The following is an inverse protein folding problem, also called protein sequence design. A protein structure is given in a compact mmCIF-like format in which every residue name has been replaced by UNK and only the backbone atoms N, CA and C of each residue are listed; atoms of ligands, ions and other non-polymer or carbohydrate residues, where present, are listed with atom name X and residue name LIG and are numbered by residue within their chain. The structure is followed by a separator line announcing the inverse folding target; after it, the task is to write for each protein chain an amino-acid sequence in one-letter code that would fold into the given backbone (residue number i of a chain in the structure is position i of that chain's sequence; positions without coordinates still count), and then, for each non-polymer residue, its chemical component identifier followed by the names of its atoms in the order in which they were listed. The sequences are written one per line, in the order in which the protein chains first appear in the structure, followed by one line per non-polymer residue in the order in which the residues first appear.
data_IF_245669619045
#
_entry.id   IF_245669619045
#
_cell.length_a   1.000
_cell.length_b   1.000
_cell.length_c   1.000
_cell.angle_alpha   90.00
_cell.angle_beta   90.00
_cell.angle_gamma   90.00
#
_symmetry.space_group_name_H-M   'P 1'
#
loop_
_entity.id
_entity.type
_entity.pdbx_description
1 polymer ?
#
# COMPACT_ATOMS: atom_id res chain seq x y z
N UNK A 1 24.30 -16.49 33.63
CA UNK A 1 24.85 -15.66 32.01
C UNK A 1 23.30 -15.75 31.31
N UNK A 2 22.37 -15.31 31.60
CA UNK A 2 21.37 -15.54 30.46
C UNK A 2 21.81 -15.82 28.58
N UNK A 3 21.48 -16.84 28.07
CA UNK A 3 21.65 -16.97 27.01
C UNK A 3 21.42 -15.27 25.84
N UNK A 4 21.73 -15.38 24.98
CA UNK A 4 22.01 -14.05 24.02
C UNK A 4 20.30 -14.64 23.42
N UNK A 5 19.80 -13.95 22.33
CA UNK A 5 18.36 -14.10 21.54
C UNK A 5 19.42 -15.11 20.91
N UNK A 6 20.54 -14.91 19.81
CA UNK A 6 20.87 -15.44 19.12
C UNK A 6 20.94 -17.12 19.09
N UNK A 7 21.23 -17.59 20.24
CA UNK A 7 21.75 -18.70 21.16
C UNK A 7 20.42 -19.46 21.14
N UNK A 8 19.19 -18.82 21.72
CA UNK A 8 17.98 -19.52 21.77
C UNK A 8 17.17 -19.16 20.97
N UNK A 9 17.13 -18.94 19.76
CA UNK A 9 16.62 -19.07 18.76
C UNK A 9 17.39 -20.19 18.24
N UNK A 10 18.57 -20.52 17.35
CA UNK A 10 18.89 -21.26 17.25
C UNK A 10 18.76 -22.46 17.90
N UNK A 11 18.72 -22.60 19.10
CA UNK A 11 18.56 -23.68 20.02
C UNK A 11 16.60 -24.17 19.69
N UNK A 12 16.22 -23.52 19.56
CA UNK A 12 14.65 -23.42 19.54
C UNK A 12 14.02 -23.97 18.14
N UNK A 13 14.63 -23.00 16.91
CA UNK A 13 14.16 -23.28 15.51
C UNK A 13 14.77 -23.74 14.56
N UNK A 14 16.41 -24.49 15.41
CA UNK A 14 17.18 -24.93 14.06
C UNK A 14 17.65 -23.79 12.85
N UNK A 15 17.21 -24.86 11.46
CA UNK A 15 17.92 -24.59 10.36
C UNK A 15 16.83 -23.59 9.94
N UNK A 16 15.79 -23.01 10.77
CA UNK A 16 14.75 -21.87 10.71
C UNK A 16 15.28 -20.14 10.90
N UNK A 17 16.48 -19.95 11.29
CA UNK A 17 17.23 -19.58 11.83
C UNK A 17 18.87 -19.21 10.52
N UNK A 18 18.33 -18.12 10.12
CA UNK A 18 19.46 -17.71 8.89
C UNK A 18 20.24 -16.46 9.51
N UNK A 19 21.68 -16.79 9.40
CA UNK A 19 22.97 -15.96 9.99
C UNK A 19 23.34 -15.20 9.08
N UNK A 20 23.19 -15.94 7.65
CA UNK A 20 24.12 -15.80 6.64
C UNK A 20 24.16 -13.98 6.32
N UNK A 21 25.72 -13.75 6.26
CA UNK A 21 25.19 -12.39 5.85
C UNK A 21 24.72 -11.76 4.29
N UNK A 22 24.33 -12.77 3.95
CA UNK A 22 23.43 -12.07 2.47
C UNK A 22 21.83 -11.77 3.24
N UNK A 23 21.44 -12.99 3.93
CA UNK A 23 19.86 -12.95 4.23
C UNK A 23 19.82 -11.99 5.14
N UNK A 24 20.95 -11.87 6.19
CA UNK A 24 21.12 -10.25 6.99
C UNK A 24 21.19 -9.13 6.72
N UNK A 25 21.50 -8.42 5.12
CA UNK A 25 21.83 -7.68 4.75
C UNK A 25 20.76 -7.45 3.71
N UNK A 26 20.09 -7.96 3.16
CA UNK A 26 18.94 -8.28 2.53
C UNK A 26 17.96 -7.78 3.03
N UNK A 27 17.58 -8.06 4.47
CA UNK A 27 16.50 -7.58 5.48
C UNK A 27 16.62 -5.97 5.37
N UNK A 28 17.50 -5.55 5.62
CA UNK A 28 18.13 -4.03 5.46
C UNK A 28 16.80 -3.01 4.43
N UNK A 29 16.38 -3.56 3.65
CA UNK A 29 15.60 -2.81 2.89
C UNK A 29 14.65 -3.18 2.42
N UNK A 30 13.41 -2.52 2.38
CA UNK A 30 12.30 -2.97 1.52
C UNK A 30 12.41 -1.83 0.01
N UNK A 31 11.29 -1.28 -0.15
CA UNK A 31 11.18 -0.90 -1.46
C UNK A 31 10.95 0.79 -1.93
N UNK A 32 11.26 1.23 -0.31
CA UNK A 32 11.00 2.82 -0.37
C UNK A 32 12.67 3.59 -0.47
N UNK A 33 13.81 2.83 -0.68
CA UNK A 33 14.76 3.52 -1.29
C UNK A 33 15.36 3.97 0.05
N UNK A 34 15.21 3.67 1.52
CA UNK A 34 15.52 3.95 2.73
C UNK A 34 15.93 1.78 2.93
N UNK A 35 17.18 2.51 4.03
CA UNK A 35 18.15 0.75 4.21
C UNK A 35 18.22 1.48 6.05
N UNK A 36 18.53 0.35 6.78
CA UNK A 36 19.01 0.44 7.78
C UNK A 36 20.36 0.67 7.80
N UNK A 37 20.89 1.11 9.23
CA UNK A 37 22.45 1.35 9.17
C UNK A 37 23.02 0.00 9.03
N UNK A 38 22.88 -1.08 9.11
CA UNK A 38 23.74 -2.84 9.03
C UNK A 38 23.19 -3.82 9.41
N UNK A 39 23.15 -5.09 9.39
CA UNK A 39 22.85 -5.63 9.40
C UNK A 39 21.97 -6.52 10.13
N UNK A 40 20.63 -7.46 9.83
CA UNK A 40 19.84 -7.98 11.05
C UNK A 40 20.67 -8.28 12.15
N UNK A 41 20.39 -8.55 13.08
CA UNK A 41 20.61 -9.80 13.86
C UNK A 41 20.42 -11.41 13.54
N UNK A 42 19.44 -11.63 12.96
CA UNK A 42 19.37 -12.72 12.33
C UNK A 42 18.10 -12.86 11.76
N UNK A 43 17.62 -14.05 10.67
CA UNK A 43 16.64 -13.95 9.76
C UNK A 43 15.54 -15.07 10.19
N UNK A 44 14.39 -15.18 10.70
CA UNK A 44 14.01 -16.08 11.49
C UNK A 44 13.07 -16.63 10.23
N UNK A 45 12.93 -17.65 9.83
CA UNK A 45 12.06 -18.20 8.50
C UNK A 45 10.79 -19.14 9.04
N UNK A 46 9.93 -18.04 9.77
CA UNK A 46 8.76 -18.84 10.42
C UNK A 46 8.30 -19.56 9.12
N UNK A 47 7.95 -21.04 9.35
CA UNK A 47 6.97 -21.96 8.33
C UNK A 47 5.32 -22.27 9.21
N UNK A 48 5.36 -21.60 10.84
CA UNK A 48 3.84 -22.03 11.31
C UNK A 48 3.90 -21.11 12.65
N UNK A 49 2.69 -21.24 12.56
CA UNK A 49 2.47 -20.40 13.84
C UNK A 49 2.63 -20.34 15.57
N UNK A 50 3.61 -22.11 15.79
CA UNK A 50 4.83 -22.31 16.79
C UNK A 50 5.93 -21.39 16.43
N UNK A 51 6.60 -21.31 15.26
CA UNK A 51 7.82 -20.43 15.41
C UNK A 51 7.74 -19.32 15.51
N UNK A 52 6.76 -18.39 15.32
CA UNK A 52 6.19 -17.77 15.55
C UNK A 52 6.07 -17.05 16.71
N UNK A 53 5.33 -18.03 17.42
CA UNK A 53 5.01 -17.74 19.16
C UNK A 53 5.92 -17.80 19.66
N UNK A 54 6.88 -18.83 19.34
CA UNK A 54 8.41 -18.83 19.85
C UNK A 54 9.36 -18.12 19.67
N UNK A 55 9.97 -17.29 18.34
CA UNK A 55 10.39 -16.50 18.41
C UNK A 55 10.03 -15.13 18.92
N UNK A 56 9.21 -15.19 19.35
CA UNK A 56 7.98 -13.67 19.81
C UNK A 56 8.49 -13.77 21.65
N UNK A 57 8.19 -15.00 22.29
CA UNK A 57 8.29 -15.62 23.12
C UNK A 57 10.08 -15.14 23.70
N UNK A 58 10.91 -15.49 23.08
CA UNK A 58 12.46 -15.35 23.01
C UNK A 58 12.96 -13.82 23.08
N UNK A 59 12.04 -13.49 21.97
CA UNK A 59 12.48 -11.42 21.82
C UNK A 59 12.23 -11.07 22.65
N UNK A 60 10.82 -11.27 23.58
CA UNK A 60 10.31 -10.85 24.48
C UNK A 60 11.05 -11.12 25.69
N UNK A 61 11.65 -11.87 26.08
CA UNK A 61 12.42 -12.63 27.36
C UNK A 61 13.55 -12.06 27.00
N UNK A 62 14.59 -11.83 26.47
CA UNK A 62 15.42 -11.19 25.49
C UNK A 62 15.85 -9.47 25.75
N UNK A 63 14.76 -8.82 25.06
CA UNK A 63 14.34 -7.35 25.02
C UNK A 63 15.12 -7.35 23.73
N UNK A 64 14.96 -8.32 22.87
CA UNK A 64 15.36 -8.06 21.65
C UNK A 64 14.29 -7.75 20.30
N UNK A 65 14.62 -6.40 19.54
CA UNK A 65 13.47 -6.10 18.97
C UNK A 65 13.30 -7.25 17.56
N UNK A 66 12.01 -7.25 17.25
CA UNK A 66 11.31 -8.39 16.16
C UNK A 66 10.83 -6.95 14.64
N UNK A 67 11.28 -6.81 13.77
CA UNK A 67 10.41 -6.25 12.80
C UNK A 67 9.65 -7.60 11.35
N UNK A 68 8.62 -7.40 11.80
CA UNK A 68 8.22 -8.80 10.88
C UNK A 68 7.78 -8.41 9.22
N UNK A 69 8.49 -9.11 8.17
CA UNK A 69 8.65 -8.96 6.93
C UNK A 69 7.66 -10.18 6.18
N UNK A 70 7.15 -9.39 5.31
CA UNK A 70 6.79 -10.41 4.08
C UNK A 70 7.58 -10.55 3.04
N UNK A 71 7.17 -10.17 1.97
CA UNK A 71 7.73 -9.80 0.50
C UNK A 71 8.94 -8.12 0.62
N UNK A 72 8.71 -7.87 1.23
CA UNK A 72 9.69 -6.91 1.66
C UNK A 72 9.23 -5.34 0.54
N UNK A 73 8.51 -5.26 0.37
CA UNK A 73 7.62 -4.39 -0.89
C UNK A 73 7.15 -2.62 -0.25
N UNK A 74 7.36 -2.79 0.68
CA UNK A 74 7.16 -1.71 1.21
C UNK A 74 7.61 -0.57 0.81
N UNK A 75 6.87 0.72 0.67
CA UNK A 75 7.55 1.89 0.42
C UNK A 75 7.72 3.11 1.39
N UNK A 76 7.53 2.70 2.72
CA UNK A 76 7.40 3.87 3.90
C UNK A 76 9.06 3.30 4.93
N UNK A 77 9.77 2.39 4.70
CA UNK A 77 10.85 1.46 5.69
C UNK A 77 10.36 0.66 6.64
N UNK A 78 8.91 0.36 6.48
CA UNK A 78 8.45 -0.03 7.96
C UNK A 78 9.03 -2.03 8.19
N UNK A 79 9.36 -2.24 7.22
CA UNK A 79 9.65 -3.89 6.72
C UNK A 79 11.35 -3.40 7.14
N UNK A 80 11.98 -2.83 7.25
CA UNK A 80 13.40 -3.06 7.39
C UNK A 80 14.03 -2.88 8.54
N UNK A 81 14.76 -4.10 8.98
CA UNK A 81 15.92 -4.56 9.97
C UNK A 81 17.03 -4.26 10.11
N UNK A 82 17.12 -3.55 11.23
CA UNK A 82 18.26 -3.38 11.79
C UNK A 82 19.40 -4.11 12.72
N UNK A 83 20.78 -3.52 12.93
CA UNK A 83 21.78 -3.83 14.04
C UNK A 83 20.97 -4.56 15.14
N UNK A 84 21.04 -5.59 15.64
CA UNK A 84 20.60 -6.56 16.72
C UNK A 84 19.21 -6.58 16.72
N UNK A 85 18.42 -6.35 15.77
CA UNK A 85 16.66 -6.30 15.35
C UNK A 85 17.03 -7.63 14.69
N UNK A 86 15.59 -8.96 15.07
CA UNK A 86 15.39 -10.05 14.37
C UNK A 86 14.28 -10.11 13.07
N UNK A 87 14.81 -9.96 12.01
CA UNK A 87 13.62 -9.97 10.82
C UNK A 87 12.95 -11.39 10.95
N UNK A 88 11.84 -10.88 11.21
CA UNK A 88 10.74 -12.24 11.16
C UNK A 88 10.18 -12.45 10.05
N UNK A 89 10.27 -13.33 9.49
CA UNK A 89 10.09 -13.65 8.18
C UNK A 89 8.87 -14.46 7.99
N UNK A 90 7.57 -14.32 7.17
CA UNK A 90 6.51 -14.97 7.46
C UNK A 90 6.25 -15.58 5.85
N UNK A 91 6.90 -15.63 5.05
CA UNK A 91 7.35 -16.09 3.73
C UNK A 91 6.65 -17.24 3.47
N UNK A 92 6.93 -18.47 4.53
CA UNK A 92 7.31 -20.00 4.37
C UNK A 92 5.97 -20.07 5.13
N UNK A 93 4.59 -19.07 5.35
CA UNK A 93 3.84 -19.73 5.98
C UNK A 93 2.69 -18.78 4.68
N UNK A 94 2.56 -19.97 3.10
CA UNK A 94 1.87 -19.19 2.30
C UNK A 94 0.35 -20.58 1.89
N UNK A 95 0.34 -21.33 2.82
CA UNK A 95 -1.09 -22.20 2.30
C UNK A 95 -2.23 -21.19 2.19
N UNK A 96 -3.33 -21.84 1.01
CA UNK A 96 -4.79 -21.51 1.08
C UNK A 96 -5.30 -22.45 2.18
N UNK A 97 -5.55 -22.44 3.67
CA UNK A 97 -6.29 -23.36 4.17
C UNK A 97 -7.65 -23.44 4.32
N UNK A 98 -8.76 -22.36 3.18
CA UNK A 98 -9.95 -22.94 3.51
C UNK A 98 -10.61 -21.91 2.06
N UNK A 99 -11.26 -22.42 1.68
CA UNK A 99 -12.08 -21.55 0.49
C UNK A 99 -13.71 -22.43 0.86
N UNK A 100 -14.28 -21.17 0.75
CA UNK A 100 -15.89 -21.29 1.01
C UNK A 100 -16.65 -19.87 0.09
N UNK A 101 -17.02 -20.96 -1.21
CA UNK A 101 -17.39 -20.32 -1.82
C UNK A 101 -19.01 -19.61 -1.81
N UNK A 102 -19.36 -20.83 -0.67
CA UNK A 102 -21.07 -20.38 -0.75
C UNK A 102 -21.15 -18.86 0.30
N UNK A 103 -20.73 -18.60 1.24
CA UNK A 103 -19.78 -17.64 2.22
C UNK A 103 -19.20 -16.64 1.87
N UNK A 104 -18.56 -16.63 0.68
CA UNK A 104 -17.74 -15.94 0.00
C UNK A 104 -16.33 -15.20 0.67
N UNK A 105 -15.64 -16.02 1.27
CA UNK A 105 -14.76 -16.24 2.07
C UNK A 105 -13.42 -17.29 1.32
N UNK A 106 -12.44 -16.99 2.42
CA UNK A 106 -11.03 -17.56 2.06
C UNK A 106 -10.38 -17.78 3.65
N UNK A 107 -9.68 -18.64 3.77
CA UNK A 107 -8.64 -18.49 5.18
C UNK A 107 -7.17 -18.43 4.39
N UNK A 108 -6.36 -17.77 4.93
CA UNK A 108 -4.95 -18.41 4.16
C UNK A 108 -4.38 -17.63 5.33
N UNK A 109 -3.24 -18.37 4.98
CA UNK A 109 -1.77 -17.97 5.75
C UNK A 109 -1.03 -16.22 5.33
N UNK A 110 -0.39 -16.02 5.96
CA UNK A 110 0.30 -14.02 5.33
C UNK A 110 1.04 -14.28 4.54
N UNK A 111 1.76 -15.27 4.16
CA UNK A 111 2.75 -15.13 3.39
C UNK A 111 2.08 -15.82 1.94
N UNK A 112 1.34 -16.28 1.46
CA UNK A 112 0.67 -16.40 0.25
C UNK A 112 1.33 -14.97 -0.66
N UNK A 113 0.83 -15.35 -1.89
CA UNK A 113 1.11 -13.94 -2.63
C UNK A 113 -0.19 -13.67 -3.14
N UNK A 114 -0.37 -12.04 -3.28
CA UNK A 114 -1.34 -11.84 -3.56
C UNK A 114 -1.68 -12.47 -4.92
N UNK A 115 -1.26 -12.13 -6.17
CA UNK A 115 -1.43 -12.39 -7.39
C UNK A 115 -2.33 -14.12 -7.76
N UNK A 116 -1.15 -15.23 -6.68
CA UNK A 116 -1.13 -16.19 -6.64
C UNK A 116 -2.67 -16.98 -5.75
N UNK A 117 -2.81 -16.11 -4.95
CA UNK A 117 -4.02 -16.45 -4.09
C UNK A 117 -5.38 -16.40 -5.21
N UNK A 118 -5.31 -14.49 -5.54
CA UNK A 118 -6.13 -14.92 -7.06
C UNK A 118 -6.22 -15.81 -7.99
N UNK A 119 -4.94 -16.29 -8.52
CA UNK A 119 -4.95 -17.10 -9.30
C UNK A 119 -5.81 -18.70 -9.01
N UNK A 120 -5.80 -18.73 -7.64
CA UNK A 120 -6.05 -19.99 -6.94
C UNK A 120 -7.53 -19.68 -7.05
N UNK A 121 -8.46 -18.67 -6.41
CA UNK A 121 -9.81 -18.46 -6.08
C UNK A 121 -10.58 -18.07 -7.61
N UNK A 122 -9.40 -17.82 -8.63
CA UNK A 122 -10.53 -17.54 -9.84
C UNK A 122 -10.96 -19.30 -10.50
N UNK A 123 -10.50 -20.22 -9.85
CA UNK A 123 -10.76 -21.19 -10.46
C UNK A 123 -12.27 -21.63 -10.33
N UNK A 124 -12.68 -21.11 -9.18
CA UNK A 124 -13.53 -21.27 -7.88
C UNK A 124 -15.20 -19.95 -8.45
N UNK A 125 -14.35 -18.77 -9.39
CA UNK A 125 -15.14 -18.06 -9.85
C UNK A 125 -14.96 -16.82 -8.61
N UNK A 126 -14.32 -16.96 -7.88
CA UNK A 126 -13.54 -16.11 -6.89
C UNK A 126 -12.95 -14.95 -7.15
N UNK A 127 -12.71 -14.51 -6.39
CA UNK A 127 -11.48 -13.14 -5.99
C UNK A 127 -11.30 -12.06 -5.18
N UNK A 128 -9.90 -11.94 -4.39
CA UNK A 128 -9.92 -10.79 -3.38
C UNK A 128 -9.39 -9.34 -3.71
N UNK A 129 -10.15 -8.17 -3.33
CA UNK A 129 -10.23 -7.27 -4.58
C UNK A 129 -9.18 -6.44 -4.13
N UNK A 130 -8.56 -6.31 -2.72
CA UNK A 130 -7.37 -5.58 -3.09
C UNK A 130 -5.94 -6.03 -3.97
N UNK A 131 -5.76 -4.76 -4.65
CA UNK A 131 -4.37 -5.09 -5.74
C UNK A 131 -3.65 -4.15 -5.91
N UNK A 132 -2.62 -4.16 -4.92
CA UNK A 132 -1.54 -3.03 -4.83
C UNK A 132 -0.57 -3.30 -5.92
N UNK A 133 -0.10 -1.97 -6.57
CA UNK A 133 0.54 -2.19 -7.68
C UNK A 133 1.79 -3.17 -7.60
N UNK A 134 2.02 -3.66 -6.22
CA UNK A 134 3.03 -4.99 -6.11
C UNK A 134 2.60 -6.31 -5.81
N UNK A 135 1.24 -6.90 -6.37
CA UNK A 135 0.16 -7.80 -6.20
C UNK A 135 0.82 -8.61 -6.43
N UNK A 136 1.93 -9.07 -7.72
CA UNK A 136 2.52 -10.47 -8.24
C UNK A 136 3.75 -10.47 -7.45
N UNK A 137 4.37 -10.13 -6.59
CA UNK A 137 4.78 -10.35 -5.62
C UNK A 137 5.44 -10.00 -4.11
N UNK A 138 3.92 -9.47 -3.63
CA UNK A 138 3.52 -8.83 -2.19
C UNK A 138 2.83 -10.31 -1.40
N UNK A 139 3.10 -10.39 -0.36
CA UNK A 139 2.20 -11.30 0.27
C UNK A 139 0.80 -10.50 1.42
N UNK A 140 -0.18 -11.32 0.98
CA UNK A 140 -1.68 -10.51 1.67
C UNK A 140 -1.23 -10.22 2.89
N UNK A 141 -0.56 -11.09 3.91
CA UNK A 141 -0.12 -10.41 5.57
C UNK A 141 0.67 -9.14 5.41
N UNK A 142 1.75 -8.87 4.90
CA UNK A 142 2.30 -7.59 4.04
C UNK A 142 1.18 -6.09 3.54
N UNK A 143 0.37 -6.77 2.79
CA UNK A 143 -0.77 -5.93 2.06
C UNK A 143 -2.01 -5.64 3.72
N UNK A 144 -2.50 -6.25 4.23
CA UNK A 144 -2.98 -6.40 5.75
C UNK A 144 -2.28 -5.65 6.28
N UNK A 145 -0.93 -5.54 6.88
CA UNK A 145 -0.54 -4.91 7.91
C UNK A 145 0.04 -3.58 7.31
N UNK A 146 0.23 -3.12 6.12
CA UNK A 146 0.52 -1.97 5.66
C UNK A 146 -0.82 -1.29 5.14
N UNK A 147 -2.05 -2.18 5.06
CA UNK A 147 -3.13 -1.68 4.66
C UNK A 147 -2.99 -1.04 2.92
N UNK A 148 -2.26 -2.07 2.18
CA UNK A 148 -1.97 -1.29 0.86
C UNK A 148 -3.50 -1.20 0.04
N UNK A 149 -3.25 0.18 -0.69
CA UNK A 149 -4.13 -0.34 -1.83
C UNK A 149 -4.20 -0.21 -3.02
N UNK A 150 -4.61 -0.06 -4.13
CA UNK A 150 -4.53 0.04 -5.27
C UNK A 150 -5.16 0.21 -6.36
N UNK A 151 -5.72 0.35 -7.68
CA UNK A 151 -6.53 0.47 -8.80
C UNK A 151 -7.73 0.62 -8.43
N UNK A 152 -8.15 -0.88 -7.65
CA UNK A 152 -9.61 -0.96 -7.82
C UNK A 152 -10.57 -0.37 -6.12
N UNK A 153 -9.45 -0.14 -5.32
CA UNK A 153 -9.76 0.79 -4.07
C UNK A 153 -11.58 1.69 -4.63
N UNK A 154 -11.42 2.46 -5.35
CA UNK A 154 -12.63 3.07 -5.71
C UNK A 154 -13.81 2.62 -5.73
N UNK A 155 -14.07 1.33 -6.66
CA UNK A 155 -15.43 0.49 -6.52
C UNK A 155 -15.50 -0.88 -5.64
N UNK A 156 -14.33 -1.16 -5.41
CA UNK A 156 -14.13 -2.86 -4.58
C UNK A 156 -13.67 -2.83 -3.30
N UNK A 157 -13.24 -1.04 -2.65
CA UNK A 157 -13.03 -0.91 -1.21
C UNK A 157 -11.39 -1.16 -0.87
N UNK A 158 -11.39 -1.07 0.29
CA UNK A 158 -9.64 -1.21 0.83
C UNK A 158 -9.82 -2.25 1.54
N UNK A 159 -8.08 -3.01 2.02
CA UNK A 159 -7.76 -3.97 2.47
C UNK A 159 -9.03 -4.04 3.71
N UNK A 160 -8.98 -2.90 4.77
CA UNK A 160 -9.70 -3.19 6.16
C UNK A 160 -11.19 -3.74 5.86
N UNK A 161 -11.81 -3.09 4.77
CA UNK A 161 -13.31 -3.93 4.03
C UNK A 161 -12.85 -5.42 3.89
N UNK A 162 -11.99 -5.86 2.77
CA UNK A 162 -11.76 -6.86 2.20
C UNK A 162 -10.88 -8.12 3.77
N UNK A 163 -11.66 -7.65 4.82
CA UNK A 163 -10.60 -8.86 5.99
C UNK A 163 -11.76 -8.82 7.12
N UNK A 164 -12.15 -9.96 6.92
CA UNK A 164 -13.38 -10.17 8.53
C UNK A 164 -12.83 -10.86 9.38
N UNK A 165 -11.70 -11.19 9.97
CA UNK A 165 -10.67 -11.56 10.83
C UNK A 165 -9.46 -12.30 10.59
N UNK A 166 -8.67 -12.66 11.88
CA UNK A 166 -7.43 -12.81 11.95
C UNK A 166 -7.22 -13.25 13.09
N UNK A 167 -6.02 -14.06 13.42
CA UNK A 167 -5.13 -15.28 14.02
C UNK A 167 -3.88 -13.74 14.04
N UNK A 168 -3.59 -13.83 15.30
CA UNK A 168 -2.35 -12.76 15.42
C UNK A 168 -1.44 -13.58 16.53
N UNK A 169 -0.37 -13.24 16.88
CA UNK A 169 0.54 -13.60 17.88
C UNK A 169 1.18 -12.23 18.39
N UNK A 170 0.99 -11.83 19.49
CA UNK A 170 1.28 -11.13 20.52
C UNK A 170 2.81 -10.88 20.84
N UNK A 171 3.53 -9.93 21.20
CA UNK A 171 4.26 -9.98 21.63
C UNK A 171 5.00 -10.82 22.86
N UNK A 172 4.12 -11.23 23.73
CA UNK A 172 4.39 -12.23 24.62
C UNK A 172 4.47 -13.60 24.36
N UNK A 173 3.63 -13.95 23.06
CA UNK A 173 3.39 -15.31 22.36
C UNK A 173 2.61 -15.85 22.33
N UNK A 174 1.15 -15.06 23.07
CA UNK A 174 -0.17 -15.60 22.91
C UNK A 174 -0.84 -15.16 21.58
N UNK A 175 -1.56 -16.28 21.19
CA UNK A 175 -2.28 -16.40 19.67
C UNK A 175 -3.63 -15.82 20.37
N UNK A 176 -4.20 -14.79 19.48
CA UNK A 176 -5.26 -14.35 19.30
C UNK A 176 -6.29 -14.58 18.02
N UNK A 177 -7.36 -14.50 18.41
CA UNK A 177 -8.62 -15.02 16.78
C UNK A 177 -8.93 -13.64 16.99
N UNK A 178 -8.97 -12.70 15.92
CA UNK A 178 -9.85 -11.70 16.00
C UNK A 178 -11.06 -11.37 14.54
N UNK A 179 -11.98 -10.47 14.99
CA UNK A 179 -12.89 -10.54 13.97
C UNK A 179 -14.19 -12.06 14.17
N UNK A 180 -14.91 -12.21 12.81
CA UNK A 180 -15.62 -13.48 12.45
C UNK A 180 -15.74 -13.78 11.11
N UNK A 181 -16.51 -14.88 10.65
CA UNK A 181 -16.68 -15.48 9.54
C UNK A 181 -18.08 -14.76 8.74
N UNK A 182 -18.70 -13.88 9.98
CA UNK A 182 -20.23 -13.76 9.92
C UNK A 182 -20.05 -12.11 8.61
N UNK A 183 -20.93 -12.02 8.24
CA UNK A 183 -21.50 -10.47 7.55
C UNK A 183 -21.64 -9.40 8.52
N UNK A 184 -22.67 -10.13 9.56
CA UNK A 184 -22.82 -9.42 11.08
C UNK A 184 -22.01 -9.63 11.74
N UNK A 185 -21.58 -8.92 12.99
CA UNK A 185 -20.52 -9.20 14.05
C UNK A 185 -20.67 -8.11 14.77
N UNK A 186 -20.83 -7.54 16.04
CA UNK A 186 -21.01 -6.55 16.80
C UNK A 186 -19.94 -7.01 18.39
N UNK A 187 -19.85 -8.25 18.79
CA UNK A 187 -19.27 -8.39 19.67
C UNK A 187 -17.83 -7.75 20.39
N UNK A 188 -17.80 -7.38 20.87
CA UNK A 188 -16.84 -6.34 21.56
C UNK A 188 -16.50 -5.14 20.47
N UNK A 189 -14.77 -4.82 20.52
CA UNK A 189 -14.34 -3.93 19.64
C UNK A 189 -13.43 -4.36 18.60
N UNK A 190 -13.70 -4.15 17.42
CA UNK A 190 -12.71 -4.04 16.21
C UNK A 190 -11.52 -3.81 16.21
N UNK A 191 -11.00 -5.10 16.92
CA UNK A 191 -9.46 -5.13 16.53
C UNK A 191 -8.80 -5.72 15.76
N UNK A 192 -9.69 -6.15 14.47
CA UNK A 192 -9.13 -6.24 13.19
C UNK A 192 -8.98 -5.37 12.38
N UNK A 193 -10.11 -4.15 12.73
CA UNK A 193 -9.66 -3.29 11.61
C UNK A 193 -8.48 -2.08 12.52
N UNK A 194 -8.40 -2.65 13.98
CA UNK A 194 -6.72 -2.07 14.34
C UNK A 194 -5.47 -2.78 13.86
N UNK A 195 -5.55 -4.00 13.78
CA UNK A 195 -4.45 -4.68 13.19
C UNK A 195 -4.55 -4.41 11.84
N UNK A 196 -4.94 -3.75 10.76
CA UNK A 196 -4.95 -3.59 9.64
C UNK A 196 -4.14 -1.84 9.27
N UNK A 197 -3.10 -1.96 8.80
CA UNK A 197 -2.41 -0.80 8.58
C UNK A 197 -1.91 -0.53 10.00
N UNK A 198 -1.34 -1.81 11.08
CA UNK A 198 -0.61 -1.55 12.08
C UNK A 198 0.87 -1.84 11.39
N UNK A 199 1.29 -1.93 10.63
CA UNK A 199 2.54 -2.11 10.11
C UNK A 199 3.49 -3.43 10.99
N UNK A 200 3.01 -4.12 11.15
CA UNK A 200 3.81 -5.34 12.37
C UNK A 200 3.66 -4.62 14.15
N UNK A 201 3.51 -3.23 14.21
CA UNK A 201 3.76 -2.80 15.73
C UNK A 201 2.64 -3.01 16.72
N UNK A 202 1.67 -3.68 16.14
CA UNK A 202 0.96 -3.91 18.05
C UNK A 202 0.56 -5.83 17.89
N UNK A 203 1.16 -6.36 16.54
CA UNK A 203 1.10 -7.91 16.58
C UNK A 203 1.67 -8.39 15.41
N UNK A 204 2.09 -9.64 15.41
CA UNK A 204 2.28 -10.41 14.02
C UNK A 204 1.61 -11.22 13.54
N UNK A 205 0.49 -11.08 12.03
CA UNK A 205 -0.39 -11.58 11.66
C UNK A 205 0.20 -13.15 11.44
N UNK A 206 -0.66 -14.47 11.39
CA UNK A 206 -0.16 -15.27 11.70
C UNK A 206 -1.55 -16.45 10.51
N UNK A 207 -2.74 -15.84 10.37
CA UNK A 207 -3.51 -16.42 9.85
C UNK A 207 -4.99 -15.09 9.21
N UNK A 208 -5.03 -14.78 8.26
CA UNK A 208 -6.21 -13.98 7.77
C UNK A 208 -7.16 -14.81 6.94
N UNK A 209 -8.67 -14.15 7.67
CA UNK A 209 -9.89 -15.17 6.83
C UNK A 209 -10.09 -13.64 5.90
N UNK A 210 -10.47 -13.30 4.65
CA UNK A 210 -10.93 -12.70 3.66
C UNK A 210 -12.37 -12.76 3.53
N UNK A 211 -12.77 -11.29 2.97
CA UNK A 211 -14.18 -11.48 2.07
C UNK A 211 -13.41 -11.75 1.02
N UNK A 212 -14.25 -12.26 -0.56
CA UNK A 212 -13.94 -12.66 -1.69
C UNK A 212 -14.90 -12.26 -1.96
N UNK A 213 -14.95 -11.62 -3.48
CA UNK A 213 -15.97 -11.51 -4.17
C UNK A 213 -16.37 -12.69 -5.26
N UNK A 214 -17.57 -12.39 -6.24
CA UNK A 214 -17.58 -13.13 -7.53
C UNK A 214 -16.96 -12.39 -8.64
N UNK A 215 -16.02 -13.31 -9.19
CA UNK A 215 -15.59 -12.77 -10.64
C UNK A 215 -16.81 -11.46 -11.08
N UNK A 216 -16.38 -10.72 -11.77
CA UNK A 216 -17.09 -9.79 -12.91
C UNK A 216 -17.57 -10.41 -13.71
N UNK A 217 -19.19 -10.59 -13.76
CA UNK A 217 -19.34 -11.25 -15.06
C UNK A 217 -20.03 -9.66 -15.97
N UNK A 218 -19.49 -9.92 -17.17
CA UNK A 218 -19.95 -8.47 -18.28
C UNK A 218 -19.11 -8.58 -19.12
N UNK A 219 -19.35 -7.25 -19.51
CA UNK A 219 -18.40 -6.22 -19.99
C UNK A 219 -17.60 -5.68 -19.64
N UNK A 220 -15.96 -5.10 -19.84
CA UNK A 220 -15.53 -4.69 -19.68
C UNK A 220 -14.69 -3.49 -20.50
N UNK A 221 -15.10 -2.23 -20.25
CA UNK A 221 -15.03 -0.64 -21.16
C UNK A 221 -13.68 0.29 -20.39
N UNK A 222 -12.30 0.49 -21.17
CA UNK A 222 -11.61 1.06 -20.61
C UNK A 222 -11.85 2.38 -21.58
N UNK A 223 -11.51 3.53 -21.52
CA UNK A 223 -11.40 4.88 -21.96
C UNK A 223 -9.71 5.55 -21.42
N UNK A 224 -9.77 6.46 -22.24
CA UNK A 224 -8.53 7.66 -21.96
C UNK A 224 -9.44 8.63 -22.26
N UNK A 225 -9.23 9.63 -21.51
CA UNK A 225 -9.55 11.23 -21.65
C UNK A 225 -8.40 12.28 -21.52
N UNK A 226 -7.84 13.02 -22.76
CA UNK A 226 -6.58 14.14 -22.76
C UNK A 226 -7.18 15.47 -22.34
N UNK A 227 -6.93 16.09 -21.65
CA UNK A 227 -7.12 17.29 -20.90
C UNK A 227 -5.55 18.28 -21.11
N UNK A 228 -6.18 19.61 -21.79
CA UNK A 228 -5.21 20.61 -21.62
C UNK A 228 -4.19 20.95 -20.25
N UNK A 229 -4.49 20.83 -19.25
CA UNK A 229 -3.51 20.58 -18.15
C UNK A 229 -4.01 19.74 -16.88
N UNK A 230 -3.87 19.39 -15.97
CA UNK A 230 -4.13 18.76 -15.15
C UNK A 230 -4.94 19.63 -14.15
N UNK A 231 -5.45 20.29 -13.95
CA UNK A 231 -6.36 21.13 -13.09
C UNK A 231 -7.64 20.39 -13.59
N UNK A 232 -7.74 20.77 -15.24
CA UNK A 232 -8.98 20.32 -15.67
C UNK A 232 -9.31 18.75 -15.75
N UNK A 233 -8.36 18.11 -15.66
CA UNK A 233 -8.32 16.79 -15.88
C UNK A 233 -8.82 16.19 -14.23
N UNK A 234 -8.39 17.08 -13.35
CA UNK A 234 -9.02 16.94 -11.62
C UNK A 234 -10.07 17.54 -11.52
N UNK A 235 -10.76 18.40 -12.32
CA UNK A 235 -12.14 18.61 -12.24
C UNK A 235 -12.94 17.36 -12.97
N UNK A 236 -12.56 17.37 -13.49
CA UNK A 236 -12.85 16.17 -14.69
C UNK A 236 -13.33 15.00 -13.55
N UNK A 237 -12.37 14.59 -13.43
CA UNK A 237 -12.35 13.23 -12.12
C UNK A 237 -13.35 13.46 -10.90
N UNK A 238 -13.32 14.79 -10.44
CA UNK A 238 -14.45 15.14 -9.51
C UNK A 238 -16.11 15.16 -9.97
N UNK A 239 -16.24 15.20 -11.30
CA UNK A 239 -17.66 15.50 -11.82
C UNK A 239 -17.80 13.95 -12.14
N UNK A 240 -17.10 13.22 -12.58
CA UNK A 240 -17.68 12.01 -12.46
C UNK A 240 -17.63 11.02 -11.21
N UNK A 241 -17.33 11.66 -10.39
CA UNK A 241 -17.78 10.96 -9.40
C UNK A 241 -18.73 11.48 -8.21
N UNK A 242 -18.84 13.09 -8.94
CA UNK A 242 -20.11 13.80 -7.96
C UNK A 242 -21.36 12.89 -9.40
N UNK A 243 -21.40 12.34 -10.53
CA UNK A 243 -22.46 11.80 -11.26
C UNK A 243 -22.89 10.60 -10.19
N UNK A 244 -22.55 10.10 -9.80
CA UNK A 244 -23.14 9.43 -9.01
C UNK A 244 -22.51 7.77 -9.54
N UNK A 245 -22.16 7.66 -10.95
CA UNK A 245 -21.32 6.50 -11.78
C UNK A 245 -19.93 6.15 -11.14
N UNK A 246 -19.82 4.47 -10.62
CA UNK A 246 -18.82 4.21 -10.15
C UNK A 246 -17.64 3.54 -10.89
N UNK A 247 -16.47 3.65 -11.34
CA UNK A 247 -16.22 3.16 -12.29
C UNK A 247 -15.17 2.00 -11.11
N UNK A 248 -14.95 1.12 -11.95
CA UNK A 248 -13.90 0.46 -11.37
C UNK A 248 -12.67 0.57 -10.97
N UNK A 249 -11.65 1.38 -12.07
CA UNK A 249 -10.58 2.24 -12.52
C UNK A 249 -10.59 3.44 -12.51
N UNK A 250 -9.93 4.48 -11.88
CA UNK A 250 -9.72 6.06 -12.42
C UNK A 250 -8.94 6.82 -12.21
N UNK A 251 -7.75 6.87 -13.31
CA UNK A 251 -6.53 6.87 -12.94
C UNK A 251 -5.70 8.47 -13.29
N UNK A 252 -5.22 9.26 -12.87
CA UNK A 252 -5.21 10.29 -13.45
C UNK A 252 -3.33 11.08 -13.59
N UNK A 253 -2.90 11.10 -14.56
CA UNK A 253 -1.30 11.35 -14.90
C UNK A 253 -1.66 12.85 -15.12
N UNK A 254 -0.12 13.24 -14.53
CA UNK A 254 0.00 14.91 -15.23
C UNK A 254 0.93 15.07 -16.30
N UNK A 255 1.10 15.86 -16.80
CA UNK A 255 1.87 16.21 -17.94
C UNK A 255 3.28 15.40 -17.81
N UNK A 256 4.16 15.56 -17.05
CA UNK A 256 5.51 14.92 -16.35
C UNK A 256 5.62 13.63 -16.31
N UNK A 257 4.77 13.00 -15.97
CA UNK A 257 4.30 11.84 -15.50
C UNK A 257 4.30 10.76 -17.24
N UNK A 258 3.35 11.75 -17.88
CA UNK A 258 2.92 11.00 -18.88
C UNK A 258 4.00 11.09 -20.09
N UNK A 259 4.89 12.25 -20.27
CA UNK A 259 5.83 12.09 -20.97
C UNK A 259 7.09 11.20 -20.64
N UNK A 260 7.13 10.90 -19.35
CA UNK A 260 7.82 10.41 -19.02
C UNK A 260 7.86 8.45 -19.02
N UNK A 261 6.62 8.24 -19.22
CA UNK A 261 5.96 6.72 -19.56
C UNK A 261 6.05 6.39 -21.16
N UNK A 262 5.44 8.31 -21.97
CA UNK A 262 5.47 7.54 -23.53
C UNK A 262 6.89 7.73 -24.03
N UNK A 263 8.09 8.12 -23.46
CA UNK A 263 9.52 8.13 -23.25
C UNK A 263 10.26 6.72 -22.96
N UNK A 264 9.69 6.12 -21.98
CA UNK A 264 9.76 4.60 -21.99
C UNK A 264 9.65 3.47 -22.55
N UNK A 265 8.41 3.72 -23.48
CA UNK A 265 7.40 2.79 -24.15
C UNK A 265 7.79 3.28 -25.36
N UNK A 266 9.04 3.94 -25.98
CA UNK A 266 8.97 4.39 -27.20
C UNK A 266 7.64 5.31 -27.99
N UNK A 267 6.45 5.38 -27.42
CA UNK A 267 5.71 6.14 -27.36
C UNK A 267 5.48 7.06 -28.11
N UNK A 268 4.62 7.94 -29.09
CA UNK A 268 5.03 9.29 -29.57
C UNK A 268 4.77 10.41 -28.44
N UNK A 269 5.41 11.07 -28.42
CA UNK A 269 5.77 12.48 -27.54
C UNK A 269 4.28 12.85 -27.12
N UNK A 270 3.64 13.45 -26.34
CA UNK A 270 2.48 13.94 -25.86
C UNK A 270 2.72 15.32 -26.42
N UNK A 271 1.48 16.14 -26.70
CA UNK A 271 1.70 17.36 -26.33
C UNK A 271 2.01 17.89 -24.94
N UNK A 272 2.57 19.12 -25.11
CA UNK A 272 3.20 19.46 -23.88
C UNK A 272 2.05 20.21 -22.94
N UNK A 273 2.14 19.71 -21.58
CA UNK A 273 0.74 20.19 -20.29
C UNK A 273 0.09 19.58 -20.46
N UNK A 274 -0.26 18.24 -21.20
CA UNK A 274 -1.59 17.10 -21.79
C UNK A 274 -1.32 16.42 -20.29
N UNK A 275 -2.80 15.67 -19.55
CA UNK A 275 -2.71 15.04 -18.70
C UNK A 275 -3.69 14.52 -19.15
N UNK A 276 -3.52 13.41 -18.72
CA UNK A 276 -4.67 11.95 -19.12
C UNK A 276 -5.65 11.03 -17.87
N UNK A 277 -6.83 11.01 -18.11
CA UNK A 277 -7.25 10.03 -17.50
C UNK A 277 -7.43 8.64 -17.79
N UNK A 278 -7.00 7.98 -17.20
CA UNK A 278 -7.63 6.35 -17.98
C UNK A 278 -8.43 6.12 -16.78
N UNK A 279 -9.97 5.60 -17.04
CA UNK A 279 -11.20 4.95 -16.41
C UNK A 279 -11.22 3.60 -17.15
N UNK A 280 -11.71 2.67 -16.37
CA UNK A 280 -12.62 1.17 -17.04
C UNK A 280 -13.68 1.44 -15.94
N UNK A 281 -14.68 0.85 -17.17
CA UNK A 281 -15.98 0.54 -16.26
C UNK A 281 -16.12 -1.03 -16.21
N UNK A 282 -16.85 -1.54 -15.67
CA UNK A 282 -17.13 -3.21 -15.72
C UNK A 282 -18.31 -3.65 -15.09
N UNK A 283 -18.81 -4.69 -15.60
CA UNK A 283 -20.11 -5.71 -15.46
C UNK A 283 -20.95 -4.98 -15.86
N UNK A 284 -22.44 -5.71 -15.90
CA UNK A 284 -23.47 -5.24 -16.31
C UNK A 284 -23.85 -4.57 -17.61
N UNK A 285 -23.31 -3.04 -17.18
CA UNK A 285 -24.13 -1.73 -17.30
C UNK A 285 -22.81 -1.27 -17.51
N UNK A 286 -21.59 -1.49 -17.84
CA UNK A 286 -20.48 -1.15 -18.24
C UNK A 286 -20.05 -0.19 -19.24
N UNK A 287 -20.44 -0.61 -20.67
CA UNK A 287 -21.26 0.27 -21.82
C UNK A 287 -21.59 1.57 -21.75
N UNK A 288 -23.14 1.57 -20.83
CA UNK A 288 -23.30 2.62 -20.19
C UNK A 288 -22.77 3.17 -19.94
N UNK A 289 -22.33 2.87 -18.60
CA UNK A 289 -21.62 4.14 -17.23
C UNK A 289 -20.56 4.18 -18.27
N UNK A 290 -19.70 3.83 -18.95
CA UNK A 290 -19.32 4.35 -20.26
C UNK A 290 -19.01 5.52 -20.85
N UNK A 291 -20.23 5.18 -21.81
CA UNK A 291 -21.09 6.27 -22.49
C UNK A 291 -21.05 7.50 -21.66
N UNK A 292 -21.81 7.59 -20.59
CA UNK A 292 -21.94 8.53 -19.54
C UNK A 292 -21.33 9.42 -19.28
N UNK A 293 -20.21 8.47 -18.79
CA UNK A 293 -18.84 9.19 -18.48
C UNK A 293 -17.93 9.97 -19.25
N UNK A 294 -18.19 9.31 -20.55
CA UNK A 294 -17.51 9.86 -21.92
C UNK A 294 -18.16 11.17 -22.18
N UNK A 295 -19.71 11.27 -22.12
CA UNK A 295 -19.96 12.45 -22.39
C UNK A 295 -19.66 13.61 -21.09
N UNK A 296 -19.44 13.50 -19.88
CA UNK A 296 -19.29 13.93 -18.93
C UNK A 296 -17.75 14.79 -19.47
N UNK A 297 -16.85 13.69 -19.78
CA UNK A 297 -15.38 14.05 -19.67
C UNK A 297 -15.67 15.12 -21.37
N UNK A 298 -16.16 14.71 -22.15
CA UNK A 298 -16.26 15.76 -23.54
C UNK A 298 -16.69 17.14 -22.94
N UNK A 299 -17.80 16.85 -22.09
CA UNK A 299 -18.44 18.23 -21.72
C UNK A 299 -17.55 19.40 -21.32
N UNK A 300 -16.40 18.27 -20.84
CA UNK A 300 -15.12 19.50 -20.00
C UNK A 300 -14.11 19.62 -20.82
N UNK A 301 -13.71 19.07 -22.01
CA UNK A 301 -13.21 19.85 -22.70
C UNK A 301 -12.01 18.60 -23.18
N UNK A 302 -12.42 17.52 -22.37
CA UNK A 302 -11.95 16.05 -22.89
C UNK A 302 -11.64 15.61 -23.92
N UNK A 303 -10.64 15.00 -24.82
CA UNK A 303 -10.55 14.31 -26.27
C UNK A 303 -10.36 12.73 -25.29
N UNK A 304 -12.02 12.34 -25.63
CA UNK A 304 -12.26 11.05 -25.50
C UNK A 304 -12.06 9.82 -26.11
N UNK A 305 -11.40 8.75 -25.99
CA UNK A 305 -11.29 7.44 -26.53
C UNK A 305 -12.10 6.74 -25.72
N UNK A 306 -12.46 5.32 -26.34
CA UNK A 306 -13.31 4.55 -25.57
C UNK A 306 -13.24 3.20 -26.49
N UNK A 307 -13.10 1.81 -25.72
CA UNK A 307 -12.91 0.59 -26.02
C UNK A 307 -13.06 -0.52 -25.08
N UNK A 308 -14.26 -1.68 -26.15
CA UNK A 308 -14.41 -2.08 -25.34
C UNK A 308 -13.81 -3.49 -25.38
N UNK A 309 -12.44 -3.96 -26.63
CA UNK A 309 -11.46 -4.69 -26.95
C UNK A 309 -10.67 -4.26 -25.72
N UNK A 310 -10.44 -5.96 -25.06
CA UNK A 310 -10.10 -5.93 -23.89
C UNK A 310 -8.39 -5.71 -23.85
N UNK A 311 -8.11 -6.08 -25.24
CA UNK A 311 -6.23 -5.99 -25.71
C UNK A 311 -5.96 -4.53 -25.52
N UNK A 312 -6.88 -3.71 -26.41
CA UNK A 312 -6.33 -2.39 -26.47
C UNK A 312 -6.77 -1.27 -25.40
N UNK A 313 -7.67 -2.05 -24.27
CA UNK A 313 -7.72 -1.54 -23.18
C UNK A 313 -6.91 -2.19 -21.94
N UNK A 314 -5.97 -2.98 -22.07
CA UNK A 314 -4.69 -3.42 -21.08
C UNK A 314 -3.57 -2.52 -21.35
N UNK A 315 -3.59 -2.23 -23.33
CA UNK A 315 -2.50 -1.08 -23.66
C UNK A 315 -3.16 0.10 -22.64
N UNK A 316 -3.91 0.66 -22.96
CA UNK A 316 -3.94 1.86 -22.16
C UNK A 316 -3.80 1.85 -20.79
N UNK A 317 -4.24 0.71 -19.94
CA UNK A 317 -3.77 0.53 -18.76
C UNK A 317 -2.27 0.49 -18.35
N UNK A 318 -1.26 -0.22 -19.25
CA UNK A 318 0.12 -0.42 -19.47
C UNK A 318 0.36 0.90 -19.55
N UNK A 319 0.03 1.61 -19.87
CA UNK A 319 0.33 3.33 -19.77
C UNK A 319 0.79 3.69 -18.28
N UNK A 320 -0.01 3.87 -17.42
CA UNK A 320 -0.47 3.67 -16.33
C UNK A 320 0.42 3.22 -15.50
N UNK A 321 0.38 1.61 -15.78
CA UNK A 321 1.11 0.83 -15.03
C UNK A 321 2.73 0.81 -15.13
N UNK A 322 2.95 1.35 -16.09
CA UNK A 322 4.79 1.45 -16.52
C UNK A 322 5.26 3.34 -15.37
N UNK A 323 3.84 3.96 -14.68
CA UNK A 323 4.75 4.97 -14.12
C UNK A 323 6.10 4.77 -13.17
N UNK A 324 5.93 3.63 -12.54
CA UNK A 324 7.18 3.31 -11.60
C UNK A 324 8.55 3.40 -11.96
N UNK A 325 8.46 2.54 -13.15
CA UNK A 325 9.27 1.78 -13.85
C UNK A 325 9.90 3.29 -14.76
N UNK A 326 9.52 4.12 -15.35
CA UNK A 326 9.34 5.45 -16.16
C UNK A 326 10.22 6.16 -14.46
N UNK A 327 9.87 6.52 -13.81
CA UNK A 327 10.18 7.25 -12.14
C UNK A 327 12.05 6.84 -12.36
N UNK A 328 11.92 5.35 -12.28
CA UNK A 328 13.22 4.56 -12.00
C UNK A 328 14.32 4.87 -13.45
N UNK A 329 13.96 5.48 -14.53
CA UNK A 329 14.55 5.86 -15.52
C UNK A 329 14.78 7.25 -15.78
N UNK A 330 14.23 8.10 -15.04
CA UNK A 330 14.25 9.38 -14.66
C UNK A 330 15.61 9.44 -13.82
N UNK A 331 15.35 8.82 -12.83
CA UNK A 331 16.48 9.19 -11.50
C UNK A 331 16.27 8.59 -10.74
N UNK A 332 16.96 9.36 -9.31
CA UNK A 332 16.86 8.47 -7.96
C UNK A 332 14.95 9.39 -7.45
N UNK A 333 14.18 8.42 -6.59
CA UNK A 333 13.37 9.40 -6.64
C UNK A 333 12.40 9.27 -5.15
N UNK A 334 12.50 9.99 -4.30
CA UNK A 334 11.39 10.00 -3.11
C UNK A 334 10.04 9.82 -3.41
N UNK A 335 9.61 8.53 -3.42
CA UNK A 335 7.98 8.24 -3.53
C UNK A 335 7.29 8.67 -2.52
N UNK A 336 6.54 9.76 -2.49
CA UNK A 336 5.31 10.42 -1.42
C UNK A 336 3.94 9.64 -1.67
N UNK A 337 2.76 10.03 -0.92
CA UNK A 337 1.56 9.21 -1.05
C UNK A 337 0.81 10.16 -0.09
N UNK A 338 -0.14 10.79 -0.39
CA UNK A 338 -0.94 11.36 0.06
C UNK A 338 -2.27 11.36 -0.21
N UNK A 339 -3.00 10.87 0.64
CA UNK A 339 -4.70 11.38 0.17
C UNK A 339 -5.28 12.19 0.87
N UNK A 340 -6.52 12.78 -0.71
CA UNK A 340 -7.40 13.93 0.12
C UNK A 340 -8.53 13.89 0.00
N UNK A 341 -10.02 14.84 -0.04
CA UNK A 341 -11.22 14.35 -0.40
C UNK A 341 -11.44 14.32 -1.84
N UNK A 342 -11.79 13.60 -2.79
CA UNK A 342 -11.70 13.41 -3.72
C UNK A 342 -12.23 15.13 -4.72
N UNK A 343 -12.98 15.47 -4.02
CA UNK A 343 -13.31 17.07 -4.31
C UNK A 343 -12.30 17.89 -4.28
N UNK A 344 -11.31 17.81 -3.67
CA UNK A 344 -10.27 18.51 -3.44
C UNK A 344 -8.73 18.24 -4.12
N UNK A 345 -8.98 17.25 -5.22
CA UNK A 345 -7.97 16.69 -5.75
C UNK A 345 -7.23 18.15 -6.93
N UNK A 346 -8.55 19.00 -7.46
CA UNK A 346 -7.56 19.64 -8.02
C UNK A 346 -6.84 20.62 -7.30
N UNK A 347 -7.55 21.34 -6.17
CA UNK A 347 -6.71 22.03 -5.29
C UNK A 347 -5.40 21.24 -5.00
N UNK A 348 -5.37 20.51 -4.76
CA UNK A 348 -3.89 19.68 -4.26
C UNK A 348 -2.84 19.52 -5.48
N UNK A 349 -3.44 19.18 -6.61
CA UNK A 349 -2.87 18.89 -8.03
C UNK A 349 -1.84 20.68 -8.11
N UNK A 350 -3.01 22.06 -7.71
CA UNK A 350 -2.62 23.36 -7.78
C UNK A 350 -1.30 23.12 -6.40
N UNK A 351 -1.45 22.67 -5.24
CA UNK A 351 -0.41 23.08 -4.64
C UNK A 351 0.93 22.24 -4.78
N UNK A 352 0.75 21.05 -5.33
CA UNK A 352 2.02 20.57 -5.99
C UNK A 352 2.37 21.17 -7.07
N UNK A 353 1.82 22.02 -8.20
CA UNK A 353 2.68 22.36 -8.90
C UNK A 353 3.10 24.30 -8.28
N UNK A 354 2.62 24.75 -7.07
CA UNK A 354 3.05 25.44 -6.58
C UNK A 354 4.41 25.52 -5.82
N UNK A 355 4.34 24.42 -4.82
CA UNK A 355 5.33 23.33 -4.48
C UNK A 355 6.94 23.20 -5.28
N UNK A 356 6.10 22.87 -6.41
CA UNK A 356 7.44 23.13 -7.76
C UNK A 356 8.18 24.03 -8.14
N UNK A 357 7.32 25.01 -7.97
CA UNK A 357 7.69 26.38 -8.53
C UNK A 357 8.64 26.64 -7.10
N UNK A 358 8.05 26.69 -6.00
CA UNK A 358 8.84 27.26 -4.61
C UNK A 358 10.29 27.19 -4.29
N UNK A 359 10.29 25.35 -4.42
CA UNK A 359 11.31 25.07 -4.20
C UNK A 359 12.50 24.16 -5.39
N UNK A 360 12.08 24.39 -6.75
CA UNK A 360 12.76 24.58 -7.38
C UNK A 360 12.96 23.00 -8.33
N UNK A 361 11.98 21.96 -7.35
CA UNK A 361 11.98 20.33 -7.81
C UNK A 361 11.30 19.71 -8.69
N UNK A 362 11.17 19.09 -9.62
CA UNK A 362 10.53 18.01 -9.71
C UNK A 362 9.45 17.49 -9.52
N UNK A 363 8.21 17.23 -9.70
CA UNK A 363 7.08 16.24 -8.89
C UNK A 363 6.33 15.69 -9.76
N UNK A 364 6.77 14.58 -10.37
CA UNK A 364 5.65 14.11 -11.68
C UNK A 364 4.63 13.23 -10.93
N UNK A 365 3.46 13.33 -10.84
CA UNK A 365 2.39 12.76 -10.11
C UNK A 365 1.63 11.65 -10.95
N UNK A 366 0.83 11.27 -9.88
CA UNK A 366 -0.17 10.13 -10.94
C UNK A 366 -1.15 10.31 -9.48
N UNK A 367 -2.33 9.82 -9.85
CA UNK A 367 -3.40 9.97 -8.63
C UNK A 367 -4.43 8.91 -8.87
N UNK A 368 -4.58 7.58 -8.11
CA UNK A 368 -6.13 7.14 -7.93
C UNK A 368 -7.17 8.30 -7.91
N UNK A 369 -7.16 8.81 -8.67
CA UNK A 369 -8.59 9.86 -9.23
C UNK A 369 -9.96 9.06 -8.33
N UNK A 370 -10.16 8.03 -8.69
CA UNK A 370 -11.65 7.64 -8.03
C UNK A 370 -11.65 7.26 -6.43
N UNK A 371 -10.50 7.61 -5.66
CA UNK A 371 -10.46 7.65 -4.32
C UNK A 371 -9.86 8.93 -3.77
N UNK A 372 -9.02 9.65 -4.62
CA UNK A 372 -8.64 10.59 -3.63
C UNK A 372 -6.87 10.63 -3.21
N UNK A 373 -6.21 9.58 -3.54
CA UNK A 373 -4.52 9.12 -3.61
C UNK A 373 -4.06 9.87 -4.71
N UNK A 374 -2.87 10.16 -3.98
CA UNK A 374 -1.66 10.87 -5.37
C UNK A 374 -0.52 10.43 -4.53
N UNK A 375 0.11 10.19 -5.63
CA UNK A 375 1.73 9.61 -5.86
C UNK A 375 2.82 10.73 -5.99
N UNK A 376 2.86 11.75 -5.26
CA UNK A 376 3.84 12.71 -5.95
C UNK A 376 5.12 12.00 -5.67
N UNK A 377 5.78 11.81 -6.70
CA UNK A 377 7.34 11.48 -7.23
C UNK A 377 8.84 12.56 -6.81
N UNK A 378 9.59 13.20 -6.28
CA UNK A 378 10.01 14.30 -5.84
C UNK A 378 11.65 13.20 -6.88
N UNK A 379 11.95 13.74 -8.21
CA UNK A 379 12.98 13.50 -8.65
C UNK A 379 14.18 14.19 -8.63
N UNK A 380 15.43 13.59 -7.91
CA UNK A 380 16.53 14.16 -7.85
C UNK A 380 17.71 13.45 -8.52
N UNK A 381 18.61 14.12 -8.22
CA UNK A 381 20.34 13.60 -8.60
C UNK A 381 20.82 13.11 -7.76
N UNK A 382 22.16 11.67 -7.29
CA UNK A 382 22.46 11.68 -6.12
C UNK A 382 21.82 10.04 -5.29
N UNK A 383 22.57 9.72 -4.68
CA UNK A 383 21.91 8.65 -3.69
C UNK A 383 20.76 9.01 -2.51
N UNK A 384 20.99 10.53 -1.84
CA UNK A 384 20.21 10.74 -0.28
C UNK A 384 19.47 12.31 -1.59
N UNK A 385 18.09 12.20 -0.64
CA UNK A 385 17.23 13.31 -1.14
C UNK A 385 17.50 14.49 -0.33
N UNK A 386 18.28 15.59 -1.17
CA UNK A 386 18.33 17.25 -0.68
C UNK A 386 17.79 17.40 0.37
N UNK A 387 18.13 18.40 0.91
CA UNK A 387 17.58 19.07 1.35
C UNK A 387 16.20 19.59 1.46
N UNK A 388 16.35 20.43 0.36
CA UNK A 388 15.39 21.09 -0.62
C UNK A 388 13.98 19.76 -1.00
N UNK A 389 14.06 18.96 -1.51
CA UNK A 389 13.23 17.87 -1.84
C UNK A 389 12.53 17.77 -0.02
N UNK A 390 12.92 17.33 0.99
CA UNK A 390 12.67 16.98 2.04
C UNK A 390 11.67 18.29 2.48
N UNK A 391 11.85 19.70 2.52
CA UNK A 391 11.24 20.72 2.88
C UNK A 391 10.06 21.01 1.80
N UNK A 392 9.86 20.36 0.69
CA UNK A 392 8.76 20.51 -0.30
C UNK A 392 8.13 19.34 0.06
N UNK A 393 8.71 18.34 0.52
CA UNK A 393 7.84 16.98 0.94
C UNK A 393 7.40 17.50 2.08
N UNK A 394 7.40 18.45 3.16
CA UNK A 394 7.03 18.80 4.73
C UNK A 394 5.68 19.60 4.33
N UNK A 395 5.71 20.67 2.92
CA UNK A 395 5.02 21.77 2.48
C UNK A 395 3.66 20.36 1.78
N UNK A 396 4.28 19.83 1.16
CA UNK A 396 3.29 18.90 0.84
C UNK A 396 2.25 18.08 1.30
N UNK A 397 2.20 17.64 2.35
CA UNK A 397 2.08 16.78 3.74
C UNK A 397 1.18 17.73 4.64
N UNK A 398 1.73 19.04 4.59
CA UNK A 398 1.08 20.16 5.11
C UNK A 398 -0.25 20.46 4.31
N UNK A 399 -0.17 20.79 3.00
CA UNK A 399 -1.33 20.95 2.14
C UNK A 399 -2.35 20.15 2.41
N UNK A 400 -1.72 18.75 1.93
CA UNK A 400 -2.86 17.71 2.06
C UNK A 400 -3.59 17.66 3.33
N UNK A 401 -3.16 18.07 4.58
CA UNK A 401 -3.74 18.16 6.22
C UNK A 401 -4.48 19.95 5.53
N UNK A 402 -4.13 20.69 5.42
CA UNK A 402 -4.89 21.95 5.20
C UNK A 402 -6.19 21.59 4.23
N UNK A 403 -6.11 20.46 3.30
CA UNK A 403 -7.42 20.12 2.60
C UNK A 403 -8.12 18.90 3.22
N UNK A 404 -7.72 18.62 4.18
CA UNK A 404 -8.54 17.70 4.86
C UNK A 404 -8.14 16.54 4.59
N UNK A 405 -6.84 16.12 4.01
CA UNK A 405 -6.53 15.06 3.60
C UNK A 405 -5.58 14.14 4.82
N UNK A 406 -4.71 13.06 4.48
CA UNK A 406 -4.17 12.08 5.23
C UNK A 406 -2.39 12.24 4.49
N UNK A 407 -1.45 11.78 5.70
CA UNK A 407 -0.35 11.68 5.19
C UNK A 407 0.61 10.46 4.25
N UNK A 408 -0.71 9.52 4.35
CA UNK A 408 -0.80 8.36 3.49
C UNK A 408 -1.87 7.47 2.90
N UNK A 409 -2.22 7.20 1.86
CA UNK A 409 -3.53 6.36 1.59
C UNK A 409 -2.94 4.99 1.63
N UNK A 410 -2.14 4.62 1.37
CA UNK A 410 -1.69 3.59 1.26
C UNK A 410 -0.38 2.61 1.33
N UNK A 411 0.62 3.57 1.43
CA UNK A 411 2.21 2.80 1.63
C UNK A 411 2.29 3.12 3.15
N UNK A 412 1.79 3.80 4.07
CA UNK A 412 1.96 3.58 5.52
C UNK A 412 2.88 4.54 6.03
N UNK A 413 3.02 4.94 6.95
CA UNK A 413 4.15 5.58 7.89
C UNK A 413 5.58 5.33 7.85
N UNK A 414 5.80 4.10 8.56
CA UNK A 414 7.47 3.81 8.17
C UNK A 414 7.97 4.49 9.39
N UNK A 415 9.59 4.54 8.62
CA UNK A 415 10.09 5.13 9.38
C UNK A 415 9.98 6.63 8.32
N UNK A 416 10.35 6.85 7.33
CA UNK A 416 9.95 7.97 6.21
C UNK A 416 9.03 8.96 6.59
N UNK A 417 7.78 8.88 7.12
CA UNK A 417 6.33 9.61 7.34
C UNK A 417 6.47 10.11 8.98
N UNK A 418 6.88 9.00 10.15
CA UNK A 418 6.61 9.24 11.11
C UNK A 418 6.65 10.49 11.86
N UNK A 419 7.91 11.40 11.30
CA UNK A 419 7.65 12.89 11.90
C UNK A 419 6.83 13.82 11.65
N UNK A 420 5.50 13.06 10.70
CA UNK A 420 4.86 14.46 10.30
C UNK A 420 3.26 13.84 11.22
N UNK A 421 3.45 12.53 11.77
CA UNK A 421 2.36 11.60 12.58
C UNK A 421 1.69 12.57 13.55
N UNK A 422 2.49 13.13 14.26
CA UNK A 422 2.03 14.38 15.21
C UNK A 422 0.98 15.44 14.60
N UNK A 423 1.30 15.92 13.60
CA UNK A 423 0.94 16.99 12.77
C UNK A 423 -0.13 16.83 12.47
N UNK A 424 -0.64 15.30 11.59
CA UNK A 424 -1.76 15.06 11.69
C UNK A 424 -2.89 14.70 12.67
N UNK A 425 -2.50 13.94 13.96
CA UNK A 425 -2.97 13.09 15.00
C UNK A 425 -3.28 14.26 16.00
N UNK A 426 -2.51 15.33 15.99
CA UNK A 426 -2.70 15.67 17.50
C UNK A 426 -2.29 15.60 18.28
N UNK A 427 -1.83 16.37 19.80
CA UNK A 427 -1.16 15.39 21.12
C UNK A 427 -2.20 14.92 21.61
N UNK A 428 -3.47 14.66 21.75
CA UNK A 428 -4.35 13.88 22.38
C UNK A 428 -4.37 12.12 21.71
N UNK A 429 -4.60 11.86 20.23
CA UNK A 429 -4.85 11.15 19.91
C UNK A 429 -3.42 10.38 19.39
N UNK A 430 -2.28 10.99 19.19
CA UNK A 430 -0.94 10.47 18.89
C UNK A 430 -0.78 9.87 20.67
N UNK A 431 -1.10 10.47 21.80
CA UNK A 431 -0.86 9.80 22.92
C UNK A 431 -1.43 9.04 23.52
N UNK A 432 -2.89 8.86 22.84
CA UNK A 432 -3.48 7.43 23.13
C UNK A 432 -3.12 6.01 22.21
N UNK A 433 -3.30 6.47 21.14
CA UNK A 433 -1.95 5.71 20.14
C UNK A 433 -0.73 4.93 20.55
N UNK A 434 -0.12 5.95 21.37
CA UNK A 434 1.44 5.13 22.15
C UNK A 434 0.68 4.57 23.22
N UNK A 435 -0.36 5.33 23.90
CA UNK A 435 -0.75 3.60 25.02
C UNK A 435 -1.24 2.51 24.56
N UNK A 436 -2.17 2.83 23.35
CA UNK A 436 -2.51 1.54 22.77
C UNK A 436 -1.44 0.33 22.06
N UNK A 437 -0.46 1.09 21.67
CA UNK A 437 0.93 0.33 21.24
C UNK A 437 1.49 -0.26 22.69
N UNK A 438 1.62 0.67 23.49
CA UNK A 438 2.15 -0.05 25.18
C UNK A 438 1.38 -1.08 25.45
N UNK A 439 -0.34 -1.26 25.28
CA UNK A 439 -0.81 -2.27 26.05
C UNK A 439 -0.33 -3.87 24.77
N UNK A 440 -0.33 -3.43 23.69
CA UNK A 440 -0.31 -5.00 22.90
C UNK A 440 1.73 -5.19 23.54
N UNK A 441 1.99 -4.11 23.10
CA UNK A 441 3.40 -5.04 23.21
C UNK A 441 4.21 -3.45 24.49
N UNK A 442 4.27 -4.33 25.63
CA UNK A 442 4.73 -3.54 27.13
C UNK A 442 6.23 -3.40 26.88
N UNK A 443 7.01 -4.89 26.37
CA UNK A 443 8.40 -4.65 25.83
C UNK A 443 8.70 -3.62 24.97
N UNK A 444 7.99 -3.71 24.17
CA UNK A 444 8.85 -2.53 22.89
C UNK A 444 9.18 -3.50 21.73
N UNK A 445 9.09 -4.33 21.52
CA UNK A 445 9.94 -5.67 20.89
C UNK A 445 9.66 -5.09 19.46
N UNK A 446 7.87 -4.87 19.39
CA UNK A 446 7.13 -5.59 17.87
C UNK A 446 7.67 -4.15 17.22
N UNK A 447 8.17 -4.15 15.80
CA UNK A 447 9.03 -2.95 15.17
C UNK A 447 8.94 -1.72 15.50
N UNK A 448 10.51 -1.61 16.38
CA UNK A 448 10.05 -0.32 17.26
C UNK A 448 10.81 0.99 16.41
N UNK A 449 10.34 1.99 16.55
CA UNK A 449 10.85 3.45 15.97
C UNK A 449 10.58 3.00 14.59
N UNK A 450 9.00 1.93 14.02
CA UNK A 450 8.14 2.55 13.18
C UNK A 450 6.92 3.32 13.32
N UNK A 451 6.44 4.01 12.95
CA UNK A 451 4.85 4.38 13.06
C UNK A 451 5.00 5.36 13.69
N UNK A 452 5.85 5.31 15.27
CA UNK A 452 5.85 6.11 16.47
C UNK A 452 7.42 6.24 16.61
N UNK A 453 7.58 7.91 16.37
CA UNK A 453 9.20 7.74 16.90
C UNK A 453 9.60 7.84 18.32
N UNK A 454 10.39 7.34 19.15
CA UNK A 454 10.51 7.19 20.61
C UNK A 454 10.35 8.52 20.69
#
# INVERSE_FOLDING_TARGET
MTADALTLLTDALGDRVDTSPAARHDARADKSGHSSGGPALAVVHAASVADVQATLRIATATRTPVVTRGAGTGLAGAANTGPGEIALSVRRMDRILEVRPDDLLAVVEPGIINAELNDALAAEGLWWAPDPASRAISTVGGNIATGAGGLLCAKYGVVRDAVLGMDVVLADGRLLRLGHRTVKGVTGYDLTSLMVGSEGTLAVVVQATLRLRRLVAGEVCTMTALFDDVASAAVASAAVTASGIQPSIMELMDAASLTAVHLLLALPEPPAGVAQLTIQTDGPVAAADAARIGTILRDLGGTVTITDDRVEGERLLEVRRSFHAAMDHLGTTLIEDVSVPRSALPAMFAEIERIEHAYGVVIPTVAHAGDGNLHPNFVFEGAEAPPAVWDAADDLFRSALRLGGTLTGEHGVGVLKRRWLGDELGPDQWALQREIKRLFDPAGILNPGKVFAD
#
